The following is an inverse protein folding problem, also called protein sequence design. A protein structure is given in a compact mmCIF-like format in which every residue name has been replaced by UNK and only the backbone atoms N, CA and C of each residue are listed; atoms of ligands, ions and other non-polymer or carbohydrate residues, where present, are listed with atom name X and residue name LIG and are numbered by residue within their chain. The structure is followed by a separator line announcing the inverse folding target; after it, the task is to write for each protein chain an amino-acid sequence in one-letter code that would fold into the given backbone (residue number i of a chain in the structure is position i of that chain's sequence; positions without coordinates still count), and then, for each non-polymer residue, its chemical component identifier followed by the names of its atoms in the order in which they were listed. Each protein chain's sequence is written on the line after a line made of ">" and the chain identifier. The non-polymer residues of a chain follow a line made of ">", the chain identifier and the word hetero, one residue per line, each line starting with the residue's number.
data_IF_443060499259
#
_entry.id   IF_443060499259
#
_cell.length_a   1.000
_cell.length_b   1.000
_cell.length_c   1.000
_cell.angle_alpha   90.00
_cell.angle_beta   90.00
_cell.angle_gamma   90.00
#
_symmetry.space_group_name_H-M   'P 1'
#
loop_
_entity.id
_entity.type
_entity.pdbx_description
1 polymer ?
#
# COMPACT_ATOMS: atom_id res chain seq x y z
N UNK A 1 -11.35 16.55 5.30
CA UNK A 1 -10.22 16.21 4.63
C UNK A 1 -10.32 15.37 3.14
N UNK A 2 -8.67 15.79 3.02
CA UNK A 2 -8.40 14.53 1.99
C UNK A 2 -7.34 13.22 2.07
N UNK A 3 -7.64 12.43 1.83
CA UNK A 3 -7.05 11.22 2.10
C UNK A 3 -6.50 11.19 0.49
N UNK A 4 -5.01 11.43 0.33
CA UNK A 4 -4.56 10.56 -1.21
C UNK A 4 -3.91 9.46 -1.07
N UNK A 5 -3.93 8.49 -2.05
CA UNK A 5 -3.45 7.15 -1.98
C UNK A 5 -3.04 7.04 -3.18
N UNK A 6 -1.38 7.05 -3.12
CA UNK A 6 -0.54 6.93 -4.24
C UNK A 6 0.07 5.83 -4.52
N UNK A 7 0.64 5.35 -5.95
CA UNK A 7 0.62 4.29 -6.48
C UNK A 7 2.12 4.38 -6.39
N UNK A 8 3.17 3.48 -5.71
CA UNK A 8 4.71 3.54 -5.77
C UNK A 8 4.95 3.55 -7.14
N UNK A 9 5.20 2.82 -8.41
CA UNK A 9 5.36 2.66 -9.10
C UNK A 9 5.98 1.30 -9.49
N UNK A 10 6.04 1.02 -10.64
CA UNK A 10 6.01 -0.26 -11.51
C UNK A 10 7.80 -0.53 -11.85
N UNK A 11 8.83 0.33 -11.42
CA UNK A 11 9.82 0.31 -12.02
C UNK A 11 10.90 -1.05 -11.25
N UNK A 12 10.57 -2.13 -10.51
CA UNK A 12 11.22 -2.30 -9.88
C UNK A 12 12.47 -2.13 -8.42
N UNK A 13 12.13 -0.64 -8.45
CA UNK A 13 13.38 0.51 -7.75
C UNK A 13 13.33 0.66 -6.21
N UNK A 14 13.80 0.35 -5.36
CA UNK A 14 14.02 1.26 -3.99
C UNK A 14 13.33 2.67 -4.21
N UNK A 15 12.61 3.13 -4.06
CA UNK A 15 12.61 4.87 -3.88
C UNK A 15 12.44 5.63 -2.49
N UNK A 16 13.20 5.30 -1.75
CA UNK A 16 13.13 5.63 -0.41
C UNK A 16 14.62 6.98 -0.73
N UNK A 17 14.02 7.90 -0.25
CA UNK A 17 15.48 8.98 -0.15
C UNK A 17 17.04 8.75 -0.73
N UNK A 18 17.22 9.20 -1.43
CA UNK A 18 18.52 8.93 -1.78
C UNK A 18 18.85 8.29 -2.50
N UNK A 19 18.06 7.07 -3.19
CA UNK A 19 17.73 6.11 -4.16
C UNK A 19 16.91 6.15 -5.59
N UNK A 20 15.87 5.83 -5.96
CA UNK A 20 15.23 6.23 -7.23
C UNK A 20 13.90 6.83 -6.72
N UNK A 21 14.23 8.29 -6.32
CA UNK A 21 12.62 9.12 -6.09
C UNK A 21 11.51 8.70 -6.60
N UNK A 22 10.34 8.43 -6.60
CA UNK A 22 8.90 8.39 -7.37
C UNK A 22 8.07 9.65 -6.82
N UNK A 23 7.67 9.89 -8.37
CA UNK A 23 6.56 11.05 -7.94
C UNK A 23 5.21 11.28 -8.06
N UNK A 24 4.25 11.76 -7.53
CA UNK A 24 4.61 12.57 -6.45
C UNK A 24 4.72 12.13 -4.93
N UNK A 25 5.45 12.54 -4.03
CA UNK A 25 5.82 12.19 -2.85
C UNK A 25 5.69 13.08 -1.68
N UNK A 26 5.49 12.58 -0.46
CA UNK A 26 5.17 13.63 0.85
C UNK A 26 6.46 13.78 2.19
N UNK A 27 8.00 13.15 1.38
CA UNK A 27 9.13 13.40 1.86
C UNK A 27 10.16 14.47 1.43
N UNK A 28 10.43 14.83 2.37
CA UNK A 28 11.81 15.89 1.77
C UNK A 28 12.76 15.33 2.83
N UNK A 29 14.36 15.08 2.23
CA UNK A 29 15.41 14.39 3.07
C UNK A 29 14.56 13.37 3.88
N UNK A 30 13.73 12.01 3.08
CA UNK A 30 13.39 10.79 3.86
C UNK A 30 12.22 11.60 5.14
N UNK A 31 11.84 12.67 5.55
CA UNK A 31 10.85 12.75 6.16
C UNK A 31 9.62 12.99 5.83
N UNK A 32 8.56 12.26 5.94
CA UNK A 32 7.26 13.00 5.90
C UNK A 32 6.41 14.38 6.69
N UNK A 33 6.93 15.20 5.56
CA UNK A 33 6.08 16.40 5.62
C UNK A 33 4.38 16.61 6.20
N UNK A 34 3.74 15.18 5.76
CA UNK A 34 1.78 15.30 5.67
C UNK A 34 1.70 14.22 6.39
N UNK A 35 0.49 14.11 6.85
CA UNK A 35 0.05 12.79 7.57
C UNK A 35 -1.60 12.20 6.73
N UNK A 36 -1.23 12.43 5.45
CA UNK A 36 -2.96 12.32 4.81
C UNK A 36 -2.34 12.11 3.45
N UNK A 37 -1.50 11.58 3.13
CA UNK A 37 -0.61 10.72 1.64
C UNK A 37 -0.16 9.54 2.33
N UNK A 38 -0.69 8.44 1.16
CA UNK A 38 -0.33 6.99 1.81
C UNK A 38 0.45 6.05 0.27
N UNK A 39 1.55 5.93 0.01
CA UNK A 39 1.87 5.15 -0.75
C UNK A 39 1.86 4.12 -0.96
N UNK A 40 1.66 3.20 -1.85
CA UNK A 40 0.80 1.51 -1.79
C UNK A 40 1.75 0.71 -3.15
N UNK A 41 2.43 -0.21 -2.59
CA UNK A 41 3.08 -1.02 -2.93
C UNK A 41 2.67 -2.29 -3.57
N UNK A 42 2.76 -3.31 -4.67
CA UNK A 42 1.71 -4.05 -5.31
C UNK A 42 2.57 -5.76 -4.68
N UNK A 43 1.15 -6.38 -4.36
CA UNK A 43 1.66 -7.49 -3.94
C UNK A 43 1.56 -9.02 -4.94
N UNK A 44 2.19 -9.52 -5.08
CA UNK A 44 1.49 -11.03 -6.00
C UNK A 44 0.32 -11.72 -5.89
N UNK A 45 -0.06 -12.66 -6.70
CA UNK A 45 -1.32 -13.38 -6.30
C UNK A 45 -1.25 -14.75 -5.50
N UNK A 46 0.60 -14.74 -5.38
CA UNK A 46 1.17 -16.12 -4.27
C UNK A 46 1.35 -15.54 -2.61
N UNK A 47 1.26 -16.91 -1.90
CA UNK A 47 1.29 -16.73 -0.85
C UNK A 47 3.04 -17.41 0.06
N UNK A 48 4.17 -16.78 -0.37
CA UNK A 48 5.27 -17.42 -0.19
C UNK A 48 6.62 -15.89 -0.12
N UNK A 49 7.38 -16.16 -0.12
CA UNK A 49 8.44 -15.27 -0.24
C UNK A 49 8.61 -14.08 -1.50
N UNK A 50 7.58 -14.83 -2.57
CA UNK A 50 7.24 -13.77 -4.08
C UNK A 50 6.02 -13.33 -3.29
N UNK A 51 5.54 -12.90 -2.51
CA UNK A 51 4.06 -12.23 -1.97
C UNK A 51 4.44 -10.54 -2.40
N UNK A 52 5.89 -10.08 -2.76
CA UNK A 52 5.85 -8.65 -3.48
C UNK A 52 5.28 -8.77 -4.73
N UNK A 53 5.34 -8.03 -5.65
CA UNK A 53 5.16 -7.98 -7.01
C UNK A 53 6.66 -7.64 -7.57
N UNK A 54 7.06 -8.78 -8.83
CA UNK A 54 8.21 -8.43 -9.25
C UNK A 54 8.54 -6.71 -9.70
N UNK A 55 7.49 -6.11 -10.60
CA UNK A 55 7.70 -4.75 -10.67
C UNK A 55 7.49 -3.80 -10.04
N UNK A 56 6.88 -4.37 -8.12
CA UNK A 56 6.32 -2.61 -7.64
C UNK A 56 7.72 -2.58 -7.03
N UNK A 57 7.75 -0.63 -7.32
CA UNK A 57 8.50 -0.07 -6.43
C UNK A 57 8.39 -0.51 -4.93
N UNK A 58 9.59 0.13 -4.46
CA UNK A 58 9.65 -0.44 -2.65
C UNK A 58 10.38 0.66 -2.30
N UNK A 59 10.41 0.25 -1.04
CA UNK A 59 11.09 1.27 0.23
C UNK A 59 10.78 1.62 1.34
N UNK A 60 11.43 1.43 2.75
CA UNK A 60 11.56 1.07 4.08
C UNK A 60 11.01 2.56 4.45
N UNK A 61 11.27 3.40 3.53
CA UNK A 61 10.97 4.26 4.03
C UNK A 61 9.81 5.42 3.49
N UNK A 62 9.76 5.12 1.98
CA UNK A 62 8.73 5.29 1.06
C UNK A 62 7.60 5.26 0.63
N UNK A 63 7.54 3.68 0.87
CA UNK A 63 6.46 2.47 0.91
C UNK A 63 5.76 2.53 1.76
N UNK A 64 4.57 2.86 2.33
CA UNK A 64 3.64 2.83 3.76
C UNK A 64 3.36 1.15 3.84
N UNK A 65 2.50 0.62 2.63
CA UNK A 65 1.71 -0.88 3.01
C UNK A 65 1.53 -1.29 1.17
N UNK A 66 1.50 -2.56 1.53
CA UNK A 66 1.00 -3.13 0.17
C UNK A 66 -0.58 -3.35 -0.10
N UNK A 67 -1.13 -4.02 -0.84
CA UNK A 67 -2.24 -4.15 -1.43
C UNK A 67 -2.09 -5.49 -2.89
N UNK A 68 -2.89 -6.17 -3.09
CA UNK A 68 -3.01 -6.60 -4.56
C UNK A 68 -2.78 -5.94 -5.42
N UNK A 69 -1.70 -6.26 -6.71
CA UNK A 69 -1.60 -5.56 -7.51
C UNK A 69 -1.40 -6.39 -8.79
N UNK A 70 -1.03 -8.02 -9.00
CA UNK A 70 -0.74 -8.66 -9.36
C UNK A 70 -1.90 -9.08 -10.34
N UNK A 71 -2.34 -9.07 -11.52
CA UNK A 71 -3.34 -9.73 -12.26
C UNK A 71 -5.37 -9.50 -11.70
N UNK A 72 -5.10 -7.84 -11.45
CA UNK A 72 -6.46 -7.60 -11.02
C UNK A 72 -7.57 -8.19 -12.04
N UNK A 73 -8.88 -8.17 -12.01
CA UNK A 73 -9.36 -8.32 -12.93
C UNK A 73 -10.60 -7.06 -12.71
N UNK A 74 -10.54 -6.42 -13.43
CA UNK A 74 -11.58 -5.20 -13.67
C UNK A 74 -11.89 -4.61 -14.95
N UNK A 75 -12.96 -3.60 -15.03
CA UNK A 75 -13.88 -3.45 -16.02
C UNK A 75 -13.08 -2.36 -16.81
N UNK A 76 -12.65 -2.41 -17.96
CA UNK A 76 -12.35 -1.45 -18.88
C UNK A 76 -13.25 -1.21 -20.17
N UNK A 77 -13.13 0.51 -20.84
CA UNK A 77 -13.75 0.69 -21.57
C UNK A 77 -15.02 -0.27 -22.97
N UNK A 78 -15.64 -0.37 -23.21
CA UNK A 78 -16.41 -1.40 -24.37
C UNK A 78 -17.28 -2.38 -23.72
N UNK A 79 -17.69 -2.35 -22.78
CA UNK A 79 -18.54 -3.58 -21.24
C UNK A 79 -17.54 -4.98 -21.26
N UNK A 80 -16.37 -4.34 -21.20
CA UNK A 80 -15.74 -5.40 -20.74
C UNK A 80 -14.40 -5.34 -19.71
N UNK A 81 -13.97 -6.70 -19.69
CA UNK A 81 -13.50 -6.79 -18.12
C UNK A 81 -12.15 -7.48 -18.52
N UNK A 82 -10.62 -6.93 -17.85
CA UNK A 82 -9.35 -7.75 -17.98
C UNK A 82 -8.40 -7.54 -16.75
N UNK A 83 -7.34 -8.66 -16.80
CA UNK A 83 -6.56 -8.87 -15.97
C UNK A 83 -5.79 -7.85 -15.90
N UNK A 84 -4.88 -7.06 -15.47
CA UNK A 84 -4.18 -6.27 -15.48
C UNK A 84 -3.56 -6.42 -14.25
N UNK A 85 -2.06 -5.44 -14.34
CA UNK A 85 -0.87 -5.37 -13.37
C UNK A 85 -0.11 -4.38 -12.79
N UNK A 86 0.16 -4.02 -11.91
CA UNK A 86 0.53 -2.45 -11.48
C UNK A 86 0.22 -2.25 -10.61
N UNK A 87 1.03 -1.23 -9.24
CA UNK A 87 0.63 -0.50 -8.45
C UNK A 87 -0.59 0.42 -8.69
N UNK A 88 -0.95 0.92 -9.65
CA UNK A 88 -2.13 1.08 -10.13
C UNK A 88 -3.19 0.77 -9.67
N UNK A 89 -3.06 -0.94 -9.46
CA UNK A 89 -4.47 -1.91 -9.09
C UNK A 89 -4.30 -1.96 -7.86
N UNK A 90 -3.53 -1.69 -7.42
CA UNK A 90 -2.67 -1.85 -5.81
C UNK A 90 -3.69 -0.71 -5.53
N UNK A 91 -3.05 0.74 -5.28
CA UNK A 91 -4.04 1.92 -5.03
C UNK A 91 -5.25 1.76 -4.48
N UNK A 92 -5.88 1.63 -5.62
CA UNK A 92 -7.68 1.67 -5.70
C UNK A 92 -8.20 0.12 -4.78
N UNK A 93 -6.99 -0.54 -4.88
CA UNK A 93 -7.97 -1.55 -3.71
C UNK A 93 -7.60 -0.84 -2.09
N UNK A 94 -6.96 -0.07 -1.99
CA UNK A 94 -6.73 0.44 -0.90
C UNK A 94 -7.83 1.78 -0.68
N UNK A 95 -7.66 2.90 -1.59
CA UNK A 95 -8.92 3.90 -1.74
C UNK A 95 -10.37 3.27 -1.41
N UNK A 96 -10.21 2.14 -1.95
CA UNK A 96 -11.75 1.62 -1.27
C UNK A 96 -11.79 1.00 0.35
N UNK A 97 -10.55 0.27 0.55
CA UNK A 97 -10.72 0.26 2.24
C UNK A 97 -11.24 1.31 2.88
N UNK A 98 -10.72 2.73 2.42
CA UNK A 98 -10.21 4.00 3.25
C UNK A 98 -12.08 4.56 3.14
N UNK A 99 -12.40 4.27 1.70
CA UNK A 99 -13.93 4.63 1.70
C UNK A 99 -14.82 3.69 2.33
N UNK A 100 -14.46 2.67 2.64
CA UNK A 100 -15.17 1.97 3.64
C UNK A 100 -14.98 2.40 4.77
N UNK A 101 -14.35 2.57 5.33
CA UNK A 101 -13.88 2.78 6.32
C UNK A 101 -14.44 4.46 6.79
N UNK A 102 -14.64 5.24 6.11
CA UNK A 102 -15.09 6.65 5.42
C UNK A 102 -16.36 6.56 5.75
N UNK A 103 -17.14 5.77 5.21
CA UNK A 103 -18.36 5.22 4.83
C UNK A 103 -19.14 4.94 6.47
N UNK A 104 -18.77 4.27 7.39
CA UNK A 104 -19.04 3.83 8.74
C UNK A 104 -18.65 4.62 9.84
N UNK A 105 -17.59 5.39 9.44
CA UNK A 105 -16.61 6.30 10.38
C UNK A 105 -16.71 7.67 9.79
N UNK A 106 -17.69 8.52 9.01
CA UNK A 106 -17.66 9.85 8.64
C UNK A 106 -16.67 11.05 9.40
N UNK A 107 -16.80 10.82 10.53
CA UNK A 107 -15.64 11.86 11.60
C UNK A 107 -14.44 11.23 11.58
N UNK A 108 -13.71 10.21 11.11
CA UNK A 108 -12.65 10.05 11.63
C UNK A 108 -12.02 10.92 9.81
N UNK A 109 -10.84 11.96 10.39
CA UNK A 109 -9.53 12.03 9.33
C UNK A 109 -9.13 11.35 8.73
N UNK A 110 -8.60 11.89 7.72
CA UNK A 110 -8.06 11.28 6.93
C UNK A 110 -6.67 10.68 7.17
N UNK A 111 -6.00 11.66 8.44
CA UNK A 111 -4.69 10.74 8.82
C UNK A 111 -5.28 9.62 10.04
N UNK A 112 -6.57 9.85 10.77
CA UNK A 112 -7.16 8.21 10.96
C UNK A 112 -7.20 7.45 10.48
N UNK A 113 -7.76 7.82 9.28
CA UNK A 113 -7.91 6.30 7.90
C UNK A 113 -6.63 5.60 7.80
N UNK A 114 -5.66 6.79 7.24
CA UNK A 114 -3.78 6.11 7.13
C UNK A 114 -3.64 5.54 8.84
N UNK A 115 -3.69 6.03 9.32
CA UNK A 115 -3.19 5.30 10.64
C UNK A 115 -4.02 3.51 10.88
N UNK A 116 -5.06 3.90 10.78
CA UNK A 116 -5.72 2.24 10.96
C UNK A 116 -5.42 1.37 9.71
N UNK A 117 -5.31 1.99 8.60
CA UNK A 117 -5.02 1.30 7.72
C UNK A 117 -3.75 0.42 7.74
N UNK A 118 -2.41 1.44 8.36
CA UNK A 118 -1.40 0.72 8.44
C UNK A 118 -1.30 0.22 9.60
N UNK A 119 -2.09 0.28 10.41
CA UNK A 119 -1.59 -0.36 12.01
C UNK A 119 -2.20 -2.07 11.62
N UNK A 120 -3.58 -2.04 11.28
CA UNK A 120 -4.46 -2.89 10.97
C UNK A 120 -3.78 -3.95 9.76
N UNK A 121 -3.22 -3.58 9.19
CA UNK A 121 -2.95 -4.35 8.03
C UNK A 121 -1.98 -6.19 7.83
N UNK A 122 -2.05 -6.96 7.49
CA UNK A 122 -1.64 -8.15 7.75
C UNK A 122 -0.25 -8.41 7.08
N UNK A 123 0.90 -9.05 8.44
CA UNK A 123 2.49 -9.32 7.58
C UNK A 123 2.45 -10.47 6.80
N UNK A 124 3.32 -9.43 5.76
CA UNK A 124 3.87 -10.35 4.57
C UNK A 124 4.80 -11.66 5.15
N UNK A 125 4.71 -12.31 4.48
CA UNK A 125 5.80 -13.74 4.54
C UNK A 125 7.24 -13.09 5.59
N UNK A 126 7.36 -13.74 6.32
CA UNK A 126 8.86 -13.35 7.08
C UNK A 126 9.89 -13.01 6.55
N UNK A 127 10.33 -13.58 5.70
CA UNK A 127 11.16 -13.25 4.03
C UNK A 127 10.66 -13.11 2.60
N UNK A 128 10.89 -11.79 2.47
CA UNK A 128 9.98 -11.75 0.66
C UNK A 128 11.35 -11.48 -0.15
N UNK A 129 10.94 -11.72 -1.12
CA UNK A 129 12.07 -11.47 -2.41
C UNK A 129 12.12 -10.15 -3.04
N UNK A 130 13.33 -9.46 -2.32
CA UNK A 130 13.40 -7.77 -3.06
C UNK A 130 13.25 -8.00 -4.62
N UNK A 131 12.49 -7.09 -5.23
CA UNK A 131 11.81 -6.38 -6.67
C UNK A 131 13.34 -6.35 -7.15
N UNK A 132 14.25 -5.73 -6.80
CA UNK A 132 15.23 -4.98 -7.53
C UNK A 132 16.26 -6.30 -7.58
N UNK A 133 17.04 -6.96 -7.10
CA UNK A 133 18.19 -7.26 -6.25
C UNK A 133 17.66 -8.91 -6.61
N UNK A 134 16.52 -9.28 -6.26
CA UNK A 134 16.29 -10.84 -5.73
C UNK A 134 16.47 -10.92 -4.57
N UNK A 135 16.97 -10.74 -3.90
CA UNK A 135 17.45 -10.96 -2.56
C UNK A 135 16.53 -11.43 -1.19
N UNK A 136 16.21 -12.36 -0.42
CA UNK A 136 15.75 -12.74 0.51
C UNK A 136 15.62 -11.23 1.75
N UNK A 137 14.50 -10.18 1.93
CA UNK A 137 14.93 -9.45 2.74
C UNK A 137 13.81 -9.22 3.80
N UNK A 138 14.00 -8.91 4.86
CA UNK A 138 12.80 -8.41 5.70
C UNK A 138 11.57 -7.37 4.82
N UNK A 139 10.22 -8.35 4.93
CA UNK A 139 8.91 -6.77 4.65
C UNK A 139 9.48 -5.39 5.36
N UNK A 140 9.98 -5.44 6.31
CA UNK A 140 10.40 -3.75 6.51
C UNK A 140 11.09 -3.01 5.79
N UNK A 141 12.03 -3.78 4.79
CA UNK A 141 12.76 -3.29 4.28
C UNK A 141 12.55 -2.71 2.73
N UNK A 142 10.80 -3.33 2.96
CA UNK A 142 10.09 -3.35 1.59
C UNK A 142 9.42 -2.06 1.53
N UNK A 143 8.75 -1.84 3.03
CA UNK A 143 7.46 -1.03 3.45
C UNK A 143 7.65 -0.42 4.57
N UNK A 144 7.17 0.58 5.22
CA UNK A 144 7.36 1.15 6.39
C UNK A 144 6.73 0.37 7.78
N UNK A 145 5.22 -0.40 6.92
CA UNK A 145 4.96 -1.46 7.61
C UNK A 145 5.17 -3.47 7.50
N UNK A 146 5.55 -3.59 6.47
CA UNK A 146 5.85 -4.81 6.30
C UNK A 146 4.75 -5.69 6.06
N UNK A 147 3.89 -5.21 6.19
CA UNK A 147 2.18 -5.51 5.94
C UNK A 147 1.38 -5.47 4.36
N UNK A 148 0.19 -6.04 4.07
CA UNK A 148 -0.25 -5.97 2.85
C UNK A 148 -1.58 -5.10 3.85
N UNK A 149 -2.21 -4.09 3.07
CA UNK A 149 -3.89 -4.00 3.84
C UNK A 149 -4.69 -4.66 3.93
N UNK A 150 -6.02 -4.78 5.19
CA UNK A 150 -6.89 -5.36 5.16
C UNK A 150 -8.20 -5.29 5.61
N UNK A 151 -9.41 -5.23 4.74
CA UNK A 151 -10.08 -4.52 4.86
C UNK A 151 -10.90 -4.79 6.18
N UNK A 152 -10.91 -6.26 6.81
CA UNK A 152 -11.45 -6.79 8.02
C UNK A 152 -11.34 -6.37 9.03
N UNK A 153 -9.60 -6.46 9.24
CA UNK A 153 -8.91 -5.86 10.45
C UNK A 153 -8.77 -4.35 10.48
N UNK A 154 -8.94 -3.34 9.53
CA UNK A 154 -9.42 -2.13 9.59
C UNK A 154 -10.77 -1.83 10.41
N UNK A 155 -11.58 -2.41 9.88
CA UNK A 155 -12.90 -2.17 10.21
C UNK A 155 -13.16 -2.89 11.76
N UNK A 156 -12.61 -3.87 12.08
CA UNK A 156 -12.46 -4.05 13.24
C UNK A 156 -11.74 -3.34 14.11
N UNK A 157 -10.58 -2.58 13.84
CA UNK A 157 -9.92 -1.74 14.61
C UNK A 157 -10.24 -0.29 14.90
N UNK A 158 -10.85 0.13 13.54
CA UNK A 158 -11.80 1.65 13.68
C UNK A 158 -13.04 0.95 14.41
N UNK A 159 -13.67 0.03 14.73
CA UNK A 159 -14.78 -0.09 15.70
C UNK A 159 -14.59 0.24 16.97
N UNK A 160 -13.25 -0.21 17.68
CA UNK A 160 -12.55 -0.22 18.63
C UNK A 160 -12.19 1.56 19.18
N UNK A 161 -11.35 2.17 18.28
CA UNK A 161 -10.96 3.46 18.22
C UNK A 161 -11.99 4.27 18.20
N UNK A 162 -13.81 3.95 17.74
CA UNK A 162 -14.70 5.36 18.31
C UNK A 162 -14.93 5.40 19.59
N UNK A 163 -14.58 4.48 20.72
CA UNK A 163 -15.13 4.22 21.76
C UNK A 163 -14.04 5.61 23.16
N UNK A 164 -13.46 6.16 22.29
CA UNK A 164 -12.60 7.60 23.48
C UNK A 164 -13.05 8.42 22.60
#
# INVERSE_FOLDING_TARGET
>A
DVLIVNAAGNDNKNIDFGASPSYPTDQIEGVEFINNFLTVGATDSVYSSNQVASFSNFGASAVDIFAPGSKIYSTVPGEDYKYLSGTSMAAPNVAGIAAVLRSFFPSFSAATIKKIILDSGVPLFQEVIQPENKLLVSPNDLSKTGKMANLYNALLLASKTKKK
#
